data_IF_070612646888
#
_entry.id   IF_070612646888
#
_cell.length_a   1.000
_cell.length_b   1.000
_cell.length_c   1.000
_cell.angle_alpha   90.00
_cell.angle_beta   90.00
_cell.angle_gamma   90.00
#
_symmetry.space_group_name_H-M   'P 1'
#
loop_
_entity.id
_entity.type
_entity.pdbx_description
1 polymer ?
#
# COMPACT_ATOMS: atom_id res chain seq x y z
N UNK A 1 -84.53 -64.77 37.93
CA UNK A 1 -83.30 -63.96 36.90
C UNK A 1 -84.55 -64.25 35.65
N UNK A 2 -84.71 -62.99 35.46
CA UNK A 2 -85.61 -62.58 34.07
C UNK A 2 -84.89 -63.00 32.78
N UNK A 3 -84.91 -63.75 32.04
CA UNK A 3 -84.60 -64.60 30.80
C UNK A 3 -84.65 -63.30 30.05
N UNK A 4 -83.55 -62.18 29.68
CA UNK A 4 -83.48 -61.18 28.32
C UNK A 4 -83.97 -61.69 27.51
N UNK A 5 -85.05 -61.75 26.60
CA UNK A 5 -85.22 -61.77 25.31
C UNK A 5 -84.43 -61.92 24.17
N UNK A 6 -84.17 -62.65 23.81
CA UNK A 6 -82.35 -62.50 22.68
C UNK A 6 -82.41 -61.24 21.86
N UNK A 7 -84.17 -60.77 21.50
CA UNK A 7 -84.29 -59.55 20.59
C UNK A 7 -84.00 -58.47 21.23
N UNK A 8 -83.93 -58.31 22.49
CA UNK A 8 -83.51 -57.42 23.49
C UNK A 8 -82.29 -57.27 23.79
N UNK A 9 -81.85 -58.46 23.89
CA UNK A 9 -80.05 -58.20 23.68
C UNK A 9 -78.86 -57.78 22.31
N UNK A 10 -79.89 -58.29 21.25
CA UNK A 10 -79.64 -57.85 20.16
C UNK A 10 -79.88 -56.34 19.72
N UNK A 11 -81.01 -55.80 20.09
CA UNK A 11 -80.98 -54.73 19.97
C UNK A 11 -80.38 -53.59 20.74
N UNK A 12 -79.65 -54.02 22.42
CA UNK A 12 -78.89 -53.63 23.11
C UNK A 12 -77.72 -53.40 22.67
N UNK A 13 -77.53 -54.04 21.59
CA UNK A 13 -76.17 -54.54 21.28
C UNK A 13 -75.93 -53.62 20.08
N UNK A 14 -76.94 -53.50 19.18
CA UNK A 14 -76.91 -52.69 18.12
C UNK A 14 -77.43 -51.14 17.76
N UNK A 15 -77.37 -50.52 19.55
CA UNK A 15 -77.25 -49.44 19.83
C UNK A 15 -76.31 -49.20 20.31
N UNK A 16 -75.53 -50.03 21.34
CA UNK A 16 -74.38 -49.97 21.43
C UNK A 16 -73.33 -49.87 20.35
N UNK A 17 -73.00 -50.73 19.26
CA UNK A 17 -72.44 -50.47 18.17
C UNK A 17 -72.54 -48.82 17.33
N UNK A 18 -73.70 -48.74 17.05
CA UNK A 18 -74.28 -47.31 16.49
C UNK A 18 -73.58 -46.38 17.27
N UNK A 19 -73.97 -45.80 18.83
CA UNK A 19 -73.23 -45.04 19.63
C UNK A 19 -72.00 -45.39 19.73
N UNK A 20 -71.11 -46.45 19.46
CA UNK A 20 -69.48 -46.65 19.09
C UNK A 20 -69.31 -45.84 17.92
N UNK A 21 -69.67 -46.43 16.99
CA UNK A 21 -69.45 -46.17 15.31
C UNK A 21 -69.57 -44.44 15.14
N UNK A 22 -70.75 -43.71 15.90
CA UNK A 22 -71.13 -42.81 15.80
C UNK A 22 -70.12 -41.70 16.50
N UNK A 23 -69.50 -42.37 17.56
CA UNK A 23 -68.72 -41.80 18.84
C UNK A 23 -67.34 -41.68 17.98
N UNK A 24 -66.91 -42.67 17.37
CA UNK A 24 -65.40 -42.52 16.57
C UNK A 24 -65.83 -41.65 15.27
N UNK A 25 -66.66 -41.31 14.46
CA UNK A 25 -66.83 -40.77 13.63
C UNK A 25 -66.87 -39.33 13.97
N UNK A 26 -67.07 -38.66 14.81
CA UNK A 26 -67.01 -37.77 15.61
C UNK A 26 -65.95 -37.38 15.91
N UNK A 27 -65.32 -38.00 16.84
CA UNK A 27 -64.25 -38.14 17.16
C UNK A 27 -62.87 -38.11 16.15
N UNK A 28 -62.80 -38.90 14.71
CA UNK A 28 -62.62 -38.60 13.99
C UNK A 28 -62.18 -37.43 12.92
N UNK A 29 -63.91 -36.84 12.74
CA UNK A 29 -64.16 -35.55 12.04
C UNK A 29 -63.26 -34.62 13.02
N UNK A 30 -64.03 -34.28 14.49
CA UNK A 30 -62.65 -33.41 15.43
C UNK A 30 -61.47 -32.87 15.03
N UNK A 31 -60.77 -34.50 15.01
CA UNK A 31 -59.17 -34.56 14.95
C UNK A 31 -58.55 -34.39 13.32
N UNK A 32 -59.77 -34.51 12.49
CA UNK A 32 -59.61 -34.24 10.98
C UNK A 32 -59.30 -32.58 10.69
N UNK A 33 -60.73 -31.87 11.87
CA UNK A 33 -60.59 -30.26 11.33
C UNK A 33 -59.44 -29.52 12.69
N UNK A 34 -59.04 -30.46 13.34
CA UNK A 34 -57.77 -29.89 13.79
C UNK A 34 -56.62 -30.06 13.25
N UNK A 35 -56.55 -30.92 12.78
CA UNK A 35 -55.16 -30.94 12.21
C UNK A 35 -55.65 -29.77 10.39
N UNK A 36 -56.29 -29.81 10.00
CA UNK A 36 -56.91 -29.03 9.45
C UNK A 36 -56.52 -27.58 9.36
N UNK A 37 -56.82 -27.23 10.43
CA UNK A 37 -56.46 -25.71 11.33
C UNK A 37 -54.82 -25.81 11.46
N UNK A 38 -54.59 -26.75 11.68
CA UNK A 38 -52.73 -26.24 12.17
C UNK A 38 -52.09 -26.28 10.84
N UNK A 39 -52.29 -27.30 9.40
CA UNK A 39 -52.29 -27.14 8.08
C UNK A 39 -52.25 -25.84 7.60
N UNK A 40 -53.47 -25.01 7.91
CA UNK A 40 -54.09 -23.70 7.57
C UNK A 40 -53.18 -22.79 7.72
N UNK A 41 -52.52 -22.70 9.29
CA UNK A 41 -52.04 -21.79 9.84
C UNK A 41 -50.50 -22.07 9.74
N UNK A 42 -50.10 -22.67 9.54
CA UNK A 42 -49.11 -23.67 9.07
C UNK A 42 -48.52 -22.90 7.83
N UNK A 43 -49.13 -23.25 6.43
CA UNK A 43 -49.27 -22.41 5.42
C UNK A 43 -49.44 -20.59 5.05
N UNK A 44 -49.88 -20.27 6.36
CA UNK A 44 -50.19 -18.67 6.26
C UNK A 44 -48.95 -18.58 6.85
N UNK A 45 -48.22 -18.95 8.18
CA UNK A 45 -46.92 -18.45 8.52
C UNK A 45 -46.12 -18.16 7.52
N UNK A 46 -46.40 -19.36 6.51
CA UNK A 46 -44.86 -19.43 5.46
C UNK A 46 -44.95 -18.30 4.65
N UNK A 47 -46.68 -18.15 3.98
CA UNK A 47 -46.81 -16.57 2.96
C UNK A 47 -46.53 -15.78 3.52
N UNK A 48 -46.39 -15.12 5.02
CA UNK A 48 -45.76 -13.84 6.02
C UNK A 48 -44.27 -13.94 5.46
N UNK A 49 -43.35 -15.12 6.21
CA UNK A 49 -42.11 -15.04 6.15
C UNK A 49 -42.02 -15.18 4.66
N UNK A 50 -42.62 -15.43 3.81
CA UNK A 50 -41.87 -15.35 2.44
C UNK A 50 -41.84 -13.94 2.01
N UNK A 51 -43.18 -13.19 1.81
CA UNK A 51 -43.40 -11.54 2.29
C UNK A 51 -41.97 -10.46 2.66
N UNK A 52 -41.79 -11.27 4.00
CA UNK A 52 -40.92 -10.68 4.62
C UNK A 52 -39.40 -10.41 4.18
N UNK A 53 -39.08 -11.66 3.56
CA UNK A 53 -37.82 -11.82 2.70
C UNK A 53 -37.87 -11.64 1.68
N UNK A 54 -38.88 -11.10 0.90
CA UNK A 54 -39.06 -10.35 -0.30
C UNK A 54 -39.03 -8.44 -0.26
N UNK A 55 -39.72 -8.56 0.73
CA UNK A 55 -40.05 -6.91 1.04
C UNK A 55 -40.06 -6.86 2.84
N UNK A 56 -38.69 -6.42 3.44
CA UNK A 56 -38.20 -5.78 4.96
C UNK A 56 -38.75 -4.68 5.34
N UNK A 57 -38.75 -4.11 4.19
CA UNK A 57 -38.99 -2.59 4.12
C UNK A 57 -40.30 -2.33 4.47
N UNK A 58 -41.64 -2.99 3.89
CA UNK A 58 -42.61 -3.11 3.65
C UNK A 58 -43.16 -3.70 5.07
N UNK A 59 -42.66 -4.98 5.57
CA UNK A 59 -42.70 -6.03 7.30
C UNK A 59 -42.31 -4.65 8.16
N UNK A 60 -41.44 -3.74 7.90
CA UNK A 60 -41.14 -2.46 8.71
C UNK A 60 -42.40 -1.64 9.08
N UNK A 61 -42.74 -1.04 7.95
CA UNK A 61 -43.74 -0.11 7.86
C UNK A 61 -45.07 -0.79 8.43
N UNK A 62 -45.30 -1.88 8.42
CA UNK A 62 -46.62 -2.93 8.62
C UNK A 62 -46.44 -2.99 10.31
N UNK A 63 -45.17 -2.83 10.71
CA UNK A 63 -45.14 -3.11 12.19
C UNK A 63 -45.34 -2.02 12.93
N UNK A 64 -44.43 -0.39 12.28
CA UNK A 64 -44.86 1.22 12.62
C UNK A 64 -46.80 1.45 12.27
N UNK A 65 -47.25 0.77 11.55
CA UNK A 65 -48.67 1.37 11.81
C UNK A 65 -49.47 0.33 12.27
N UNK A 66 -48.92 -0.55 13.17
CA UNK A 66 -49.92 -1.84 13.72
C UNK A 66 -50.76 -2.38 13.10
N UNK A 67 -50.43 -2.80 12.03
CA UNK A 67 -50.71 -3.74 11.27
C UNK A 67 -49.57 -4.84 10.65
N UNK A 68 -49.49 -6.00 11.82
CA UNK A 68 -48.63 -6.89 11.29
C UNK A 68 -48.85 -7.74 10.17
N UNK A 69 -48.20 -8.20 9.24
CA UNK A 69 -48.24 -9.23 8.55
C UNK A 69 -48.74 -10.28 8.90
N UNK A 70 -48.92 -11.22 9.58
CA UNK A 70 -49.62 -11.81 10.61
C UNK A 70 -51.22 -11.38 10.79
N UNK A 71 -51.54 -10.75 10.64
CA UNK A 71 -52.79 -10.08 10.69
C UNK A 71 -53.46 -10.26 8.99
N UNK A 72 -52.87 -9.85 7.87
CA UNK A 72 -53.35 -9.69 6.42
C UNK A 72 -53.67 -11.10 5.78
N UNK A 73 -54.96 -10.98 5.34
CA UNK A 73 -55.83 -12.09 4.76
C UNK A 73 -54.38 -12.89 3.68
N UNK A 74 -54.86 -14.35 3.14
CA UNK A 74 -54.07 -15.04 2.72
C UNK A 74 -54.25 -14.31 1.20
N UNK A 75 -54.81 -14.76 0.49
CA UNK A 75 -55.20 -13.55 -1.16
C UNK A 75 -54.52 -12.29 -0.88
N UNK A 76 -54.35 -11.65 0.35
CA UNK A 76 -53.43 -10.22 0.11
C UNK A 76 -51.80 -10.42 -0.14
N UNK A 77 -51.47 -11.52 1.50
CA UNK A 77 -50.12 -11.92 0.92
C UNK A 77 -49.85 -12.58 0.01
N UNK A 78 -50.62 -13.66 -0.81
CA UNK A 78 -50.30 -14.24 -1.93
C UNK A 78 -50.35 -12.74 -3.34
N UNK A 79 -51.06 -11.92 -3.48
CA UNK A 79 -51.12 -10.89 -4.41
C UNK A 79 -49.87 -9.82 -4.41
N UNK A 80 -49.16 -10.06 -3.04
CA UNK A 80 -47.96 -8.80 -2.38
C UNK A 80 -46.99 -9.40 -2.71
N UNK A 81 -46.88 -10.51 -2.60
CA UNK A 81 -45.60 -11.57 -3.37
C UNK A 81 -45.38 -12.18 -4.54
N UNK A 82 -47.36 -11.94 -5.60
CA UNK A 82 -46.72 -12.32 -6.55
C UNK A 82 -46.26 -10.99 -7.66
N UNK A 83 -46.67 -9.45 -7.14
CA UNK A 83 -46.37 -8.35 -7.36
C UNK A 83 -44.48 -8.40 -7.37
N UNK A 84 -44.15 -8.33 -5.78
CA UNK A 84 -42.90 -8.41 -5.79
C UNK A 84 -42.14 -9.58 -6.66
N UNK A 85 -41.85 -10.60 -6.32
CA UNK A 85 -41.72 -11.64 -7.48
C UNK A 85 -41.56 -10.81 -9.28
N UNK A 86 -42.68 -10.62 -9.30
CA UNK A 86 -42.62 -10.22 -11.24
C UNK A 86 -41.76 -8.85 -11.39
N UNK A 87 -42.33 -7.92 -10.26
CA UNK A 87 -40.97 -7.01 -10.47
C UNK A 87 -39.40 -7.32 -10.54
N UNK A 88 -39.03 -8.36 -9.10
CA UNK A 88 -37.86 -8.90 -9.56
C UNK A 88 -37.64 -9.72 -10.68
N UNK A 89 -38.33 -10.36 -11.63
CA UNK A 89 -38.23 -10.96 -12.83
C UNK A 89 -37.89 -9.81 -13.57
N UNK A 90 -38.51 -8.58 -13.72
CA UNK A 90 -38.40 -7.56 -14.96
C UNK A 90 -37.22 -6.81 -14.61
N UNK A 91 -36.92 -6.79 -13.53
CA UNK A 91 -35.23 -6.13 -13.26
C UNK A 91 -34.26 -7.45 -13.42
N UNK A 92 -34.05 -8.21 -13.53
CA UNK A 92 -33.48 -9.62 -14.46
C UNK A 92 -33.53 -9.53 -15.26
N UNK A 93 -34.52 -9.32 -16.30
CA UNK A 93 -34.94 -9.22 -17.64
C UNK A 93 -34.43 -8.03 -18.54
N UNK A 94 -34.21 -6.82 -17.52
CA UNK A 94 -33.66 -5.74 -18.05
C UNK A 94 -32.17 -5.26 -18.06
N UNK A 95 -31.47 -6.70 -16.90
CA UNK A 95 -30.11 -6.78 -16.69
C UNK A 95 -29.39 -7.81 -18.25
N UNK A 96 -30.44 -8.56 -18.37
CA UNK A 96 -29.92 -9.46 -19.60
C UNK A 96 -29.75 -8.63 -21.07
N UNK A 97 -29.16 -7.89 -21.59
CA UNK A 97 -28.56 -7.19 -22.16
C UNK A 97 -27.90 -8.29 -23.51
N UNK A 98 -27.84 -9.02 -24.59
CA UNK A 98 -27.84 -10.04 -25.47
C UNK A 98 -26.85 -9.56 -26.27
N UNK A 99 -27.01 -8.47 -26.58
CA UNK A 99 -25.70 -7.36 -27.39
C UNK A 99 -24.44 -7.51 -26.72
N UNK A 100 -24.25 -7.10 -25.04
CA UNK A 100 -22.60 -6.71 -24.62
C UNK A 100 -22.30 -8.33 -24.32
N UNK A 101 -23.29 -9.59 -24.23
CA UNK A 101 -22.39 -10.81 -24.09
C UNK A 101 -21.67 -11.30 -25.48
N UNK A 102 -22.14 -10.75 -26.18
CA UNK A 102 -21.46 -11.28 -27.98
C UNK A 102 -20.05 -9.93 -28.05
N UNK A 103 -20.61 -8.99 -27.78
CA UNK A 103 -19.39 -7.57 -28.03
C UNK A 103 -18.30 -8.12 -26.64
N UNK A 104 -18.53 -8.78 -25.81
CA UNK A 104 -17.18 -9.36 -24.63
C UNK A 104 -16.97 -10.64 -24.91
N UNK A 105 -17.14 -11.55 -25.75
CA UNK A 105 -16.91 -12.16 -26.84
C UNK A 105 -16.01 -12.39 -27.36
N UNK A 106 -16.50 -11.28 -28.41
CA UNK A 106 -15.55 -10.97 -29.20
C UNK A 106 -14.28 -10.26 -28.98
N UNK A 107 -13.85 -9.01 -27.98
CA UNK A 107 -13.20 -8.74 -26.87
C UNK A 107 -12.17 -9.78 -26.77
N UNK A 108 -12.63 -10.68 -26.12
CA UNK A 108 -12.29 -11.76 -25.60
C UNK A 108 -10.84 -12.82 -26.44
N UNK A 109 -11.88 -12.99 -27.57
CA UNK A 109 -10.71 -13.48 -28.81
C UNK A 109 -10.20 -12.80 -29.55
N UNK A 110 -10.54 -11.08 -29.23
CA UNK A 110 -9.10 -10.07 -30.01
C UNK A 110 -8.20 -10.39 -28.58
N UNK A 111 -8.46 -10.23 -27.75
CA UNK A 111 -7.26 -10.09 -26.51
C UNK A 111 -6.88 -11.74 -26.43
N UNK A 112 -6.91 -12.42 -26.30
CA UNK A 112 -6.64 -13.88 -26.92
C UNK A 112 -5.74 -13.93 -27.95
N UNK A 113 -5.78 -13.44 -29.11
CA UNK A 113 -4.89 -13.13 -30.29
C UNK A 113 -3.99 -12.43 -30.07
N UNK A 114 -4.11 -11.29 -29.39
CA UNK A 114 -2.92 -10.14 -28.74
C UNK A 114 -2.13 -10.99 -28.00
N UNK A 115 -2.53 -11.71 -26.75
CA UNK A 115 -1.62 -12.61 -26.11
C UNK A 115 -0.96 -13.22 -26.88
N UNK A 116 -1.37 -13.94 -27.55
CA UNK A 116 -0.15 -14.81 -28.04
C UNK A 116 0.61 -14.21 -29.16
N UNK A 117 0.29 -13.24 -29.72
CA UNK A 117 1.38 -12.40 -30.34
C UNK A 117 2.60 -12.26 -29.49
N UNK A 118 1.95 -11.32 -28.45
CA UNK A 118 2.72 -11.09 -27.28
C UNK A 118 3.94 -12.42 -26.91
N UNK A 119 3.20 -13.40 -26.52
CA UNK A 119 4.04 -14.74 -26.31
C UNK A 119 5.33 -14.96 -27.38
N UNK A 120 4.58 -15.00 -28.45
CA UNK A 120 5.55 -14.79 -29.68
C UNK A 120 6.94 -14.11 -29.74
N UNK A 121 6.72 -13.09 -29.41
CA UNK A 121 7.21 -12.04 -29.15
C UNK A 121 8.94 -11.95 -28.19
N UNK A 122 7.97 -12.49 -26.67
CA UNK A 122 8.34 -12.40 -25.78
C UNK A 122 9.68 -13.92 -25.55
N UNK A 123 9.13 -14.65 -26.34
CA UNK A 123 9.98 -16.03 -26.65
C UNK A 123 10.83 -15.37 -27.16
N UNK A 124 11.04 -14.71 -28.56
CA UNK A 124 11.93 -14.12 -29.42
C UNK A 124 12.72 -13.35 -28.57
N UNK A 125 12.50 -12.06 -27.66
CA UNK A 125 13.35 -11.42 -26.85
C UNK A 125 13.67 -12.09 -25.72
N UNK A 126 13.94 -13.10 -25.33
CA UNK A 126 14.06 -14.32 -24.29
C UNK A 126 15.44 -15.04 -24.83
N UNK A 127 14.80 -15.61 -26.19
CA UNK A 127 16.30 -16.32 -27.28
C UNK A 127 17.36 -15.30 -27.30
N UNK A 128 16.77 -13.83 -27.73
CA UNK A 128 17.91 -12.77 -27.84
C UNK A 128 18.76 -12.34 -26.52
N UNK A 129 18.32 -12.13 -25.71
CA UNK A 129 18.71 -12.07 -24.38
C UNK A 129 20.05 -13.17 -23.79
N UNK A 130 19.55 -14.25 -24.18
CA UNK A 130 20.35 -15.42 -24.06
C UNK A 130 21.52 -15.60 -24.97
N UNK A 131 21.69 -14.78 -25.82
CA UNK A 131 23.07 -14.88 -27.23
C UNK A 131 23.58 -13.68 -26.53
N UNK A 132 22.97 -12.31 -26.15
CA UNK A 132 23.60 -10.92 -25.72
C UNK A 132 24.37 -11.75 -24.04
N UNK A 133 24.02 -12.21 -23.44
CA UNK A 133 24.44 -13.00 -22.15
C UNK A 133 25.49 -13.92 -22.64
N UNK A 134 25.11 -14.56 -23.57
CA UNK A 134 26.62 -15.81 -24.28
C UNK A 134 28.07 -14.92 -24.54
N UNK A 135 27.59 -13.88 -25.39
CA UNK A 135 28.22 -13.05 -26.21
C UNK A 135 29.60 -12.19 -24.85
N UNK A 136 28.13 -12.09 -23.81
CA UNK A 136 29.19 -10.96 -22.77
C UNK A 136 30.03 -11.84 -21.72
N UNK A 137 29.56 -13.05 -22.07
CA UNK A 137 30.82 -14.07 -20.92
C UNK A 137 31.67 -14.29 -21.62
N UNK A 138 31.92 -14.52 -23.20
CA UNK A 138 32.71 -14.55 -24.35
C UNK A 138 33.57 -13.75 -23.95
N UNK A 139 33.28 -12.43 -24.25
CA UNK A 139 34.28 -10.94 -23.88
C UNK A 139 34.66 -11.29 -22.59
N UNK A 140 33.80 -11.34 -21.23
CA UNK A 140 34.43 -11.34 -19.86
C UNK A 140 35.53 -12.27 -20.04
N UNK A 141 35.57 -13.45 -20.82
CA UNK A 141 36.50 -14.36 -20.73
C UNK A 141 37.84 -13.91 -21.32
N UNK A 142 37.38 -13.60 -22.70
CA UNK A 142 38.83 -12.71 -23.36
C UNK A 142 39.22 -11.36 -22.39
N UNK A 143 38.47 -10.61 -21.76
CA UNK A 143 39.09 -9.62 -20.87
C UNK A 143 39.90 -10.24 -19.90
N UNK A 144 39.47 -11.20 -18.95
CA UNK A 144 40.23 -11.94 -18.25
C UNK A 144 41.68 -12.82 -18.48
N UNK A 145 41.70 -13.38 -19.73
CA UNK A 145 42.64 -13.88 -20.36
C UNK A 145 43.30 -12.84 -20.69
N UNK A 146 43.20 -11.30 -21.59
CA UNK A 146 44.29 -10.42 -22.00
C UNK A 146 44.60 -10.03 -20.40
N UNK A 147 43.92 -9.75 -19.18
CA UNK A 147 44.16 -9.30 -17.80
C UNK A 147 45.62 -10.00 -17.13
N UNK A 148 45.44 -11.95 -17.31
CA UNK A 148 46.55 -12.86 -17.00
C UNK A 148 47.74 -12.61 -18.10
N UNK A 149 47.25 -12.46 -19.45
CA UNK A 149 48.54 -12.26 -20.11
C UNK A 149 49.30 -11.07 -19.78
N UNK A 150 48.51 -10.29 -19.43
CA UNK A 150 48.99 -8.61 -18.99
C UNK A 150 49.71 -8.70 -17.90
N UNK A 151 49.52 -9.67 -16.81
CA UNK A 151 50.15 -9.71 -15.51
C UNK A 151 51.04 -10.46 -15.87
N UNK A 152 51.08 -11.97 -16.16
CA UNK A 152 52.50 -12.21 -16.98
C UNK A 152 53.73 -11.69 -17.69
N UNK A 153 53.31 -10.93 -18.73
CA UNK A 153 53.83 -9.80 -18.92
C UNK A 153 55.03 -8.68 -17.82
N UNK A 154 54.00 -8.52 -16.91
CA UNK A 154 54.39 -7.96 -15.74
C UNK A 154 55.10 -8.60 -14.72
N UNK A 155 54.74 -9.88 -14.54
CA UNK A 155 55.96 -10.62 -13.90
C UNK A 155 56.82 -11.03 -14.67
N UNK A 156 57.22 -11.16 -15.25
CA UNK A 156 58.33 -11.30 -16.48
C UNK A 156 59.18 -10.07 -16.40
N UNK A 157 58.87 -9.08 -15.97
CA UNK A 157 59.51 -7.86 -16.11
C UNK A 157 60.31 -7.19 -14.68
N UNK A 158 59.62 -8.23 -13.63
CA UNK A 158 60.18 -7.77 -12.48
C UNK A 158 61.48 -8.69 -11.81
N UNK A 159 62.23 -9.25 -12.71
CA UNK A 159 63.35 -9.67 -12.19
C UNK A 159 64.41 -9.19 -13.19
N UNK A 160 64.09 -7.97 -13.40
CA UNK A 160 65.47 -6.88 -13.92
C UNK A 160 65.06 -5.42 -13.96
N UNK A 161 66.31 -5.05 -13.57
CA UNK A 161 66.44 -3.92 -13.48
C UNK A 161 66.23 -2.76 -12.19
N UNK A 162 66.89 -2.27 -11.07
CA UNK A 162 67.11 -1.68 -10.14
C UNK A 162 67.04 -0.10 -10.80
N UNK A 163 66.56 0.81 -10.02
CA UNK A 163 66.80 2.59 -9.92
C UNK A 163 66.23 2.96 -11.00
N UNK A 164 65.56 3.96 -10.59
CA UNK A 164 64.99 5.50 -10.70
C UNK A 164 63.79 6.54 -10.39
N UNK A 165 64.56 7.19 -9.52
CA UNK A 165 63.05 8.21 -9.55
C UNK A 165 61.89 7.87 -9.37
N UNK A 166 61.18 8.09 -7.97
CA UNK A 166 59.96 9.10 -7.66
C UNK A 166 60.12 10.23 -8.27
N UNK A 167 58.57 10.19 -9.18
CA UNK A 167 58.29 10.85 -9.73
C UNK A 167 56.83 11.59 -8.97
N UNK A 168 56.84 12.60 -8.19
CA UNK A 168 55.29 12.74 -7.61
C UNK A 168 54.54 13.08 -8.80
N UNK A 169 53.22 12.50 -8.68
CA UNK A 169 51.63 12.88 -9.41
C UNK A 169 51.24 14.34 -9.09
N UNK A 170 51.76 15.10 -9.55
CA UNK A 170 50.89 16.74 -9.33
C UNK A 170 49.89 16.46 -9.94
N UNK A 171 48.90 17.08 -9.25
CA UNK A 171 47.29 16.84 -9.28
C UNK A 171 47.20 18.54 -10.39
N UNK A 172 47.53 18.34 -11.44
CA UNK A 172 47.55 19.42 -12.70
C UNK A 172 45.93 18.90 -12.61
N UNK A 173 45.11 19.19 -11.97
CA UNK A 173 43.57 20.05 -12.31
C UNK A 173 43.04 20.52 -10.99
N UNK A 174 43.18 21.40 -10.03
CA UNK A 174 42.92 22.26 -9.26
C UNK A 174 42.72 23.22 -10.16
N UNK A 175 42.17 23.62 -10.75
CA UNK A 175 41.65 25.12 -11.53
C UNK A 175 41.63 25.69 -9.88
N UNK A 176 42.27 26.30 -9.89
CA UNK A 176 42.71 27.97 -9.03
C UNK A 176 41.67 28.05 -8.01
N UNK A 177 41.17 27.19 -6.90
CA UNK A 177 40.14 27.55 -5.84
C UNK A 177 40.29 29.16 -6.02
N UNK A 178 38.76 29.04 -5.90
CA UNK A 178 38.23 30.59 -5.83
C UNK A 178 39.29 31.42 -4.77
N UNK A 179 39.70 32.74 -4.68
CA UNK A 179 40.61 33.58 -3.71
C UNK A 179 39.55 33.71 -2.14
N UNK A 180 38.24 33.79 -2.51
CA UNK A 180 37.35 33.61 -1.43
C UNK A 180 37.33 32.40 -0.39
N UNK A 181 37.41 31.49 -1.30
CA UNK A 181 37.58 30.13 -0.23
C UNK A 181 38.49 30.26 1.17
N UNK A 182 39.69 30.98 0.68
CA UNK A 182 40.95 31.01 1.97
C UNK A 182 40.00 32.20 3.23
N UNK A 183 39.80 32.75 2.18
CA UNK A 183 38.99 33.95 3.38
C UNK A 183 37.82 33.17 4.18
N UNK A 184 37.00 32.50 3.72
CA UNK A 184 36.14 31.59 4.12
C UNK A 184 36.68 30.78 5.22
N UNK A 185 38.08 29.80 4.57
CA UNK A 185 38.02 29.07 5.49
C UNK A 185 39.08 29.57 7.21
N UNK A 186 39.19 31.17 6.85
CA UNK A 186 39.53 32.17 7.96
C UNK A 186 38.56 32.33 8.64
N UNK A 187 37.31 32.58 8.46
CA UNK A 187 35.91 32.67 9.32
C UNK A 187 35.58 31.96 10.34
N UNK A 188 34.96 32.62 11.33
CA UNK A 188 34.62 32.34 12.54
C UNK A 188 33.59 31.40 12.47
N UNK A 189 32.99 31.16 11.71
CA UNK A 189 31.73 30.32 11.32
C UNK A 189 31.92 28.99 10.64
N UNK A 190 33.50 28.68 9.94
CA UNK A 190 33.93 27.93 8.88
C UNK A 190 33.88 26.37 9.54
N UNK A 191 34.06 26.36 10.92
CA UNK A 191 33.88 24.92 11.44
C UNK A 191 32.52 24.61 11.08
N UNK A 192 31.61 24.82 11.26
CA UNK A 192 30.05 24.46 11.31
C UNK A 192 29.51 24.76 9.57
N UNK A 193 29.63 25.39 8.97
CA UNK A 193 29.11 26.12 8.17
C UNK A 193 30.50 24.75 6.89
N UNK A 194 31.84 24.32 6.91
CA UNK A 194 32.04 22.97 6.21
C UNK A 194 31.24 21.87 6.39
N UNK A 195 31.50 21.74 7.58
CA UNK A 195 30.30 20.08 7.85
C UNK A 195 28.80 20.47 7.22
N UNK A 196 28.42 21.32 7.24
CA UNK A 196 26.56 21.39 6.35
C UNK A 196 27.10 20.82 5.19
N UNK A 197 28.27 21.77 4.39
CA UNK A 197 28.71 21.36 2.96
C UNK A 197 29.14 19.78 2.84
N UNK A 198 29.88 19.25 3.39
CA UNK A 198 30.12 17.95 4.08
C UNK A 198 29.42 17.29 3.57
N UNK A 199 28.34 17.07 4.78
CA UNK A 199 26.87 16.74 5.47
C UNK A 199 26.33 16.70 3.48
N UNK A 200 25.95 17.66 3.17
CA UNK A 200 24.87 17.61 2.22
C UNK A 200 25.78 16.41 1.04
N UNK A 201 27.07 17.00 0.61
CA UNK A 201 27.70 16.30 -0.55
C UNK A 201 27.91 14.98 -0.37
N UNK A 202 28.53 14.66 1.31
CA UNK A 202 28.79 13.06 1.57
C UNK A 202 27.39 12.31 1.39
N UNK A 203 26.00 12.83 1.71
CA UNK A 203 25.06 11.70 1.81
C UNK A 203 24.05 11.90 0.84
N UNK A 204 24.18 12.93 -0.03
CA UNK A 204 23.34 13.69 -0.57
C UNK A 204 21.73 14.51 0.13
N UNK A 205 22.06 14.45 1.19
CA UNK A 205 20.89 14.98 2.04
C UNK A 205 20.25 16.15 1.57
N UNK A 206 19.19 16.42 1.73
CA UNK A 206 18.10 17.72 1.11
C UNK A 206 17.00 18.25 1.95
N UNK A 207 17.12 17.58 3.21
CA UNK A 207 16.00 18.13 4.16
C UNK A 207 16.90 19.35 5.04
N UNK A 208 16.15 20.15 5.38
CA UNK A 208 16.98 20.74 6.57
C UNK A 208 17.04 20.04 7.90
N UNK A 209 16.34 19.95 8.50
CA UNK A 209 16.32 18.80 9.56
C UNK A 209 17.31 17.76 9.64
N UNK A 210 17.20 17.00 8.56
CA UNK A 210 18.06 15.78 8.13
C UNK A 210 19.64 16.35 8.20
N UNK A 211 19.88 17.31 7.65
CA UNK A 211 21.11 17.64 7.07
C UNK A 211 21.60 18.55 8.60
N UNK A 212 20.82 19.02 9.36
CA UNK A 212 21.43 19.28 11.01
C UNK A 212 21.21 18.25 12.19
N UNK A 213 20.66 17.28 12.01
CA UNK A 213 20.84 15.85 12.51
C UNK A 213 22.23 15.29 12.55
N UNK A 214 22.56 15.56 10.84
CA UNK A 214 23.56 14.85 10.72
C UNK A 214 24.88 15.31 11.06
N UNK A 215 24.80 16.99 11.33
CA UNK A 215 26.11 18.21 11.25
C UNK A 215 25.90 17.75 12.95
N UNK A 216 24.94 17.45 13.81
CA UNK A 216 24.75 17.48 14.97
C UNK A 216 25.38 15.95 15.65
N UNK A 217 25.43 14.88 14.81
CA UNK A 217 26.01 13.49 15.44
C UNK A 217 27.98 13.84 14.29
N UNK A 218 28.17 14.74 13.64
CA UNK A 218 29.31 14.55 13.18
C UNK A 218 29.98 15.29 14.15
N UNK A 219 29.76 16.52 14.44
CA UNK A 219 30.37 17.35 15.37
C UNK A 219 30.26 17.09 16.76
N UNK A 220 29.29 16.11 17.32
CA UNK A 220 29.02 15.48 18.74
C UNK A 220 28.48 16.31 19.37
N UNK A 221 27.53 17.18 19.03
CA UNK A 221 26.59 18.40 19.42
C UNK A 221 25.38 17.78 19.66
N UNK A 222 24.71 18.69 20.64
CA UNK A 222 22.60 18.48 21.11
C UNK A 222 22.12 19.39 19.84
N UNK A 223 21.25 19.03 19.56
CA UNK A 223 20.33 19.33 18.72
C UNK A 223 19.82 20.60 19.03
N UNK A 224 19.38 20.88 20.15
CA UNK A 224 18.90 21.78 21.31
C UNK A 224 19.96 23.24 20.98
N UNK A 225 20.90 23.51 20.11
CA UNK A 225 21.62 24.57 19.88
C UNK A 225 21.02 24.98 18.85
N UNK A 226 20.82 26.00 18.84
CA UNK A 226 20.32 27.24 17.18
C UNK A 226 21.95 27.16 16.89
N UNK A 227 22.84 26.98 17.07
CA UNK A 227 24.10 27.28 16.52
C UNK A 227 23.87 26.68 14.96
N UNK A 228 23.96 25.61 14.99
CA UNK A 228 23.91 24.56 13.47
C UNK A 228 22.69 25.37 12.32
N UNK A 229 21.56 25.10 13.12
CA UNK A 229 20.68 26.18 12.01
C UNK A 229 21.26 27.43 11.23
N UNK A 230 21.61 27.72 12.18
CA UNK A 230 22.17 29.36 11.95
C UNK A 230 23.30 28.88 10.70
N UNK A 231 24.34 27.94 11.25
CA UNK A 231 25.49 27.45 9.94
C UNK A 231 24.79 27.32 8.74
N UNK A 232 23.38 26.60 8.77
CA UNK A 232 23.07 26.26 7.53
C UNK A 232 22.36 27.64 6.83
N UNK A 233 22.05 28.57 7.72
CA UNK A 233 21.46 30.19 7.26
C UNK A 233 21.91 30.38 6.50
N UNK A 234 23.87 30.55 7.18
CA UNK A 234 24.72 31.53 6.75
C UNK A 234 25.09 31.57 5.15
N UNK A 235 24.98 30.29 4.86
CA UNK A 235 25.30 29.14 3.58
C UNK A 235 23.92 29.60 2.52
N UNK A 236 22.71 29.71 2.97
CA UNK A 236 21.85 30.53 2.08
C UNK A 236 21.87 32.06 1.73
N UNK A 237 22.94 33.15 2.41
CA UNK A 237 22.89 34.41 2.06
C UNK A 237 24.60 34.56 1.31
N UNK A 238 24.73 35.42 0.52
CA UNK A 238 26.09 35.97 0.17
C UNK A 238 26.13 36.72 1.37
N UNK A 239 27.78 36.13 1.96
CA UNK A 239 28.61 37.08 2.93
C UNK A 239 29.51 37.77 2.58
N UNK A 240 29.47 39.04 2.26
CA UNK A 240 30.00 39.90 1.37
C UNK A 240 31.61 39.90 1.77
N UNK A 241 32.88 39.65 1.15
CA UNK A 241 34.31 39.10 1.46
C UNK A 241 34.39 37.98 2.09
N UNK A 242 33.80 37.13 2.14
CA UNK A 242 33.45 35.27 2.82
C UNK A 242 33.09 34.56 1.82
N UNK A 243 32.28 34.36 1.32
CA UNK A 243 31.60 33.58 0.21
C UNK A 243 30.39 33.86 0.23
N UNK A 244 30.31 33.45 -1.69
CA UNK A 244 28.94 33.44 -2.20
C UNK A 244 27.71 32.55 -1.65
N UNK A 245 27.17 32.32 -2.24
CA UNK A 245 25.52 31.27 -1.77
C UNK A 245 26.00 30.04 -2.22
N UNK A 246 26.09 28.91 -1.24
CA UNK A 246 26.39 27.76 -1.27
C UNK A 246 25.84 26.84 -1.23
N UNK A 247 24.32 27.38 -1.10
CA UNK A 247 22.73 26.50 -0.63
C UNK A 247 21.73 26.79 -1.21
N UNK A 248 21.13 26.50 -1.50
CA UNK A 248 20.04 27.23 -2.08
C UNK A 248 18.68 26.73 -1.37
N UNK A 249 17.74 27.65 -1.29
CA UNK A 249 16.41 26.56 -1.48
C UNK A 249 15.62 25.81 -2.85
N UNK A 250 15.26 24.93 -2.51
CA UNK A 250 14.37 24.91 -3.61
C UNK A 250 12.75 25.28 -3.98
N UNK A 251 12.60 26.17 -5.20
CA UNK A 251 10.87 27.10 -5.19
C UNK A 251 10.01 26.50 -5.45
N UNK A 252 9.36 26.00 -5.09
CA UNK A 252 8.00 25.94 -5.60
C UNK A 252 7.48 24.58 -4.58
N UNK A 253 7.88 24.55 -3.71
CA UNK A 253 7.07 23.93 -2.20
C UNK A 253 5.93 24.10 -1.43
N UNK A 254 5.61 23.60 -1.01
CA UNK A 254 4.09 24.25 -0.48
C UNK A 254 4.64 24.76 0.98
N UNK A 255 3.78 25.79 1.62
CA UNK A 255 3.98 26.08 2.87
C UNK A 255 3.61 25.30 4.21
N UNK A 256 2.88 24.28 3.60
CA UNK A 256 2.42 23.75 4.69
C UNK A 256 2.67 22.51 3.89
N UNK A 257 2.86 21.32 5.25
CA UNK A 257 3.18 20.10 4.91
C UNK A 257 2.31 18.69 5.32
N UNK A 258 0.78 19.59 5.58
CA UNK A 258 -0.32 18.55 5.44
C UNK A 258 -1.32 19.00 5.90
N UNK A 259 -2.64 19.02 4.98
CA UNK A 259 -4.02 19.02 5.69
C UNK A 259 -4.12 19.25 6.79
N UNK A 260 -3.54 18.71 7.79
CA UNK A 260 -3.26 18.99 9.44
C UNK A 260 -2.30 19.96 9.82
N UNK A 261 -1.77 20.65 9.23
CA UNK A 261 -0.94 21.62 9.80
C UNK A 261 0.63 22.12 10.40
N UNK A 262 1.21 20.82 9.70
CA UNK A 262 2.56 20.72 10.12
C UNK A 262 2.99 21.61 9.13
N UNK A 263 4.57 22.09 9.30
CA UNK A 263 5.33 22.75 8.44
C UNK A 263 6.46 21.80 7.77
N UNK A 264 5.58 22.32 6.31
CA UNK A 264 7.22 21.50 5.43
C UNK A 264 8.54 22.12 6.17
N UNK A 265 9.35 20.75 5.96
CA UNK A 265 10.94 20.99 5.79
C UNK A 265 11.06 22.04 4.71
N UNK A 266 12.35 22.99 5.15
CA UNK A 266 13.22 23.35 4.05
C UNK A 266 14.00 22.09 3.13
N UNK A 267 13.41 22.51 1.87
CA UNK A 267 14.31 21.75 0.77
C UNK A 267 15.51 22.24 0.42
N UNK A 268 16.66 21.41 0.18
CA UNK A 268 18.42 22.44 0.16
C UNK A 268 18.77 21.79 -0.60
N UNK A 269 19.62 22.18 -1.44
CA UNK A 269 20.80 22.07 -2.21
C UNK A 269 22.15 22.38 -2.68
N UNK A 270 23.11 21.87 -2.81
CA UNK A 270 24.14 23.32 -3.15
C UNK A 270 24.13 23.27 -4.22
N UNK A 271 25.07 24.85 -4.19
CA UNK A 271 24.96 25.47 -5.68
C UNK A 271 26.04 24.84 -6.57
N UNK A 272 26.17 25.27 -7.25
CA UNK A 272 27.62 24.97 -8.34
C UNK A 272 28.85 25.25 -7.01
N UNK A 273 28.99 26.74 -6.85
CA UNK A 273 30.06 26.94 -5.89
C UNK A 273 29.81 26.42 -4.69
N UNK A 274 28.94 25.79 -4.25
CA UNK A 274 28.67 24.72 -2.63
C UNK A 274 29.43 23.60 -3.25
N UNK A 275 29.07 22.99 -4.35
CA UNK A 275 29.80 21.76 -4.78
C UNK A 275 31.24 21.60 -5.19
N UNK A 276 31.84 22.99 -5.70
CA UNK A 276 33.13 22.96 -5.69
C UNK A 276 33.97 23.51 -4.15
N UNK A 277 33.37 23.76 -3.31
CA UNK A 277 33.65 24.01 -1.76
C UNK A 277 33.66 22.47 -1.56
N UNK A 278 32.69 21.89 -1.08
CA UNK A 278 33.00 20.24 -1.23
C UNK A 278 33.71 19.69 -1.70
N UNK A 279 34.15 19.41 -3.47
CA UNK A 279 34.99 18.68 -3.86
C UNK A 279 36.92 19.28 -3.48
N UNK A 280 37.11 20.73 -3.29
CA UNK A 280 37.99 21.49 -2.29
C UNK A 280 38.21 20.64 -1.29
N UNK A 281 37.05 20.22 -0.45
CA UNK A 281 37.19 19.89 1.33
C UNK A 281 37.12 18.49 1.06
N UNK A 282 36.44 17.65 0.34
CA UNK A 282 36.37 15.99 0.40
C UNK A 282 37.26 15.51 -0.47
N UNK A 283 37.89 16.04 -1.40
CA UNK A 283 38.96 15.36 -2.54
C UNK A 283 37.82 14.64 -3.63
N UNK A 284 36.46 14.80 -3.81
CA UNK A 284 35.97 13.75 -4.52
C UNK A 284 34.61 15.00 -4.90
N UNK A 285 33.50 14.57 -6.00
CA UNK A 285 32.34 14.62 -6.46
C UNK A 285 31.65 14.53 -5.44
N UNK A 286 30.74 15.58 -5.01
CA UNK A 286 29.15 15.07 -4.24
C UNK A 286 28.37 14.48 -4.49
N UNK A 287 27.92 13.62 -3.55
CA UNK A 287 26.47 12.95 -4.13
C UNK A 287 25.35 13.60 -4.58
N UNK A 288 24.72 12.83 -5.53
CA UNK A 288 23.89 13.93 -6.58
C UNK A 288 23.08 14.46 -4.80
N UNK A 289 21.74 15.07 -5.24
CA UNK A 289 20.72 15.31 -4.29
C UNK A 289 19.38 14.95 -3.88
N UNK A 290 19.21 14.02 -2.95
CA UNK A 290 18.29 13.05 -2.83
C UNK A 290 17.01 13.59 -3.41
N UNK A 291 15.98 14.46 -2.88
CA UNK A 291 15.40 14.88 -3.60
C UNK A 291 15.05 15.30 -5.15
N UNK A 292 16.23 15.84 -5.69
CA UNK A 292 16.42 15.99 -7.30
C UNK A 292 16.29 14.54 -7.89
N UNK A 293 16.65 13.56 -6.91
CA UNK A 293 16.76 11.95 -7.38
C UNK A 293 15.13 11.80 -7.74
N UNK A 294 15.01 11.98 -6.72
CA UNK A 294 13.14 11.17 -6.18
C UNK A 294 12.34 11.95 -6.61
N UNK A 295 12.12 13.14 -6.93
CA UNK A 295 10.75 14.00 -7.64
C UNK A 295 10.75 13.73 -8.59
N UNK A 296 11.23 12.75 -9.48
CA UNK A 296 11.62 12.36 -11.08
C UNK A 296 10.52 11.14 -11.21
N UNK A 297 10.58 10.49 -9.50
CA UNK A 297 9.98 9.09 -9.52
C UNK A 297 8.33 9.52 -8.62
N UNK A 298 8.29 10.55 -8.42
CA UNK A 298 6.49 10.82 -7.39
C UNK A 298 6.23 11.20 -7.80
N UNK A 299 4.53 11.87 -8.14
CA UNK A 299 3.72 12.26 -8.34
C UNK A 299 3.69 14.18 -7.95
N UNK A 300 4.61 14.34 -6.73
CA UNK A 300 4.55 15.78 -6.31
C UNK A 300 5.77 16.13 -4.80
N UNK A 301 6.01 17.16 -5.10
CA UNK A 301 7.08 17.42 -3.92
C UNK A 301 6.71 17.57 -2.67
N UNK A 302 5.98 17.51 -2.04
CA UNK A 302 4.82 16.72 -0.82
C UNK A 302 4.67 15.26 -0.46
N UNK A 303 4.58 14.68 -1.90
CA UNK A 303 4.62 12.86 -2.02
C UNK A 303 6.29 12.79 -1.44
N UNK A 304 7.33 13.48 -2.49
CA UNK A 304 8.99 13.04 -2.25
C UNK A 304 9.32 13.41 -0.90
N UNK A 305 9.02 14.37 -0.36
CA UNK A 305 9.45 15.06 1.30
C UNK A 305 9.18 13.89 1.96
N UNK A 306 7.58 13.21 1.98
CA UNK A 306 6.90 12.01 2.61
C UNK A 306 7.78 11.31 2.81
N UNK A 307 8.32 10.93 1.19
CA UNK A 307 8.77 9.30 1.23
C UNK A 307 10.28 9.57 1.58
N UNK A 308 11.17 10.98 1.28
CA UNK A 308 12.29 10.53 2.19
C UNK A 308 12.41 10.57 3.72
N UNK A 309 11.35 11.21 4.40
CA UNK A 309 11.23 11.56 5.28
C UNK A 309 11.04 9.74 6.03
N UNK A 310 9.94 8.79 5.44
CA UNK A 310 9.91 7.39 6.10
C UNK A 310 11.11 6.59 5.54
N UNK A 311 11.73 6.98 4.33
CA UNK A 311 13.35 6.46 4.20
C UNK A 311 14.17 6.76 5.45
N UNK A 312 14.16 7.73 5.95
CA UNK A 312 15.14 7.97 7.09
C UNK A 312 14.77 7.40 8.41
N UNK A 313 13.01 7.39 8.46
CA UNK A 313 12.83 6.24 9.72
C UNK A 313 13.02 4.69 9.26
N UNK A 314 12.98 4.66 8.36
CA UNK A 314 13.89 2.88 8.14
C UNK A 314 14.77 3.04 8.10
N UNK A 315 16.23 3.75 7.86
CA UNK A 315 17.13 3.37 8.23
C UNK A 315 17.72 3.77 9.04
N UNK A 316 17.04 4.60 9.89
CA UNK A 316 16.84 4.87 11.40
C UNK A 316 16.72 3.63 11.92
N UNK A 317 15.68 2.94 11.58
CA UNK A 317 14.73 1.22 12.35
C UNK A 317 16.34 0.09 11.85
N UNK A 318 17.03 0.34 11.05
CA UNK A 318 17.77 -0.77 10.51
C UNK A 318 17.57 -1.22 9.08
N UNK A 319 16.36 -0.91 8.79
CA UNK A 319 15.53 -0.94 7.35
C UNK A 319 17.06 -0.95 6.06
N UNK A 320 17.29 -2.04 5.44
CA UNK A 320 18.11 -1.56 4.24
C UNK A 320 17.18 -0.77 2.86
N UNK A 321 17.41 0.01 2.42
CA UNK A 321 16.84 0.80 1.41
C UNK A 321 16.98 0.46 0.29
N UNK A 322 16.19 -0.23 -0.82
CA UNK A 322 16.88 -0.55 -2.27
C UNK A 322 16.36 0.95 -3.00
N UNK A 323 17.65 0.53 -3.76
CA UNK A 323 17.72 1.80 -4.63
C UNK A 323 16.49 2.33 -5.62
N UNK A 324 17.03 2.18 -7.31
CA UNK A 324 15.58 2.69 -7.61
C UNK A 324 14.52 1.77 -7.45
N UNK A 325 13.68 2.20 -7.44
CA UNK A 325 12.16 1.48 -7.50
C UNK A 325 11.88 0.51 -8.06
N UNK A 326 11.30 -0.75 -8.45
CA UNK A 326 11.70 -1.72 -9.41
C UNK A 326 9.87 -2.07 -9.95
N UNK A 327 9.35 -1.50 -10.68
CA UNK A 327 8.07 -2.04 -11.28
C UNK A 327 7.93 -3.60 -11.18
N UNK A 328 7.10 -3.94 -10.57
CA UNK A 328 6.50 -5.19 -9.78
C UNK A 328 5.16 -5.81 -10.97
N UNK A 329 5.65 -7.07 -11.65
CA UNK A 329 4.28 -7.72 -12.38
C UNK A 329 3.73 -8.28 -11.82
N UNK A 330 2.53 -8.04 -11.69
CA UNK A 330 1.18 -8.66 -11.53
C UNK A 330 1.01 -10.11 -11.53
N UNK A 331 0.49 -10.97 -11.28
CA UNK A 331 -0.39 -12.64 -11.67
C UNK A 331 -1.50 -11.88 -12.48
N UNK A 332 -2.43 -10.85 -12.50
CA UNK A 332 -3.29 -10.39 -13.52
C UNK A 332 -2.94 -9.56 -14.72
N UNK A 333 -1.47 -9.29 -15.20
CA UNK A 333 -0.56 -8.96 -15.71
C UNK A 333 -0.75 -7.52 -15.79
N UNK A 334 -1.19 -6.79 -14.75
CA UNK A 334 -0.87 -5.07 -13.87
C UNK A 334 0.27 -4.90 -14.07
N UNK A 335 0.75 -3.91 -13.56
CA UNK A 335 1.82 -3.80 -12.77
C UNK A 335 1.87 -2.97 -11.45
N UNK A 336 2.59 -2.86 -10.48
CA UNK A 336 2.82 -2.27 -9.26
C UNK A 336 3.89 -1.40 -8.56
N UNK A 337 4.22 -0.30 -8.67
CA UNK A 337 5.25 0.26 -8.40
C UNK A 337 4.99 0.93 -7.02
N UNK A 338 5.87 0.25 -6.08
CA UNK A 338 5.90 0.62 -4.64
C UNK A 338 6.41 1.91 -4.19
N UNK A 339 6.32 2.82 -3.52
CA UNK A 339 6.74 4.07 -3.06
C UNK A 339 8.59 3.78 -2.57
N UNK A 340 8.14 3.18 -1.63
CA UNK A 340 10.08 2.51 -1.13
C UNK A 340 9.64 0.81 -0.92
N UNK A 341 11.04 0.11 -1.75
CA UNK A 341 11.41 -0.81 -1.44
C UNK A 341 12.64 -0.98 -0.48
N UNK A 342 12.03 -1.83 0.95
CA UNK A 342 13.26 -2.26 1.86
C UNK A 342 13.55 -3.54 2.09
N UNK A 343 14.71 -3.88 2.96
CA UNK A 343 14.84 -5.04 3.45
C UNK A 343 14.72 -5.17 5.08
N UNK A 344 13.59 -5.68 5.36
CA UNK A 344 13.83 -5.54 6.61
C UNK A 344 15.19 -6.07 7.72
N UNK A 345 15.64 -6.14 8.19
CA UNK A 345 16.61 -6.39 9.15
C UNK A 345 16.23 -7.75 10.22
N UNK A 346 14.99 -8.31 10.54
CA UNK A 346 14.91 -8.73 11.65
C UNK A 346 14.99 -10.07 10.68
N UNK A 347 13.54 -10.28 9.41
CA UNK A 347 13.51 -11.34 8.59
C UNK A 347 14.21 -11.82 7.27
N UNK A 348 14.90 -10.43 6.78
CA UNK A 348 15.86 -10.83 5.74
C UNK A 348 14.85 -10.67 4.34
N UNK A 349 13.59 -10.12 4.79
CA UNK A 349 13.22 -10.17 3.38
C UNK A 349 12.79 -8.72 2.73
N UNK A 350 12.29 -8.88 1.26
CA UNK A 350 12.47 -7.45 0.64
C UNK A 350 10.65 -7.36 1.20
N UNK A 351 10.19 -5.71 1.63
CA UNK A 351 9.31 -5.49 1.95
C UNK A 351 9.13 -4.23 0.91
N UNK A 352 7.53 -4.17 0.56
CA UNK A 352 7.11 -3.07 -0.32
C UNK A 352 6.38 -1.93 0.43
N UNK A 353 6.70 -0.62 0.86
CA UNK A 353 6.19 0.04 1.64
C UNK A 353 5.25 1.45 0.63
N UNK A 354 4.25 1.94 1.02
CA UNK A 354 3.82 2.82 0.02
C UNK A 354 3.13 4.09 1.67
N UNK A 355 3.90 5.28 0.77
CA UNK A 355 3.65 6.90 1.62
C UNK A 355 2.43 7.22 1.23
N UNK A 356 1.59 7.39 2.02
CA UNK A 356 -0.12 8.32 1.58
C UNK A 356 -0.11 8.86 2.81
N UNK A 357 -0.66 10.42 1.99
CA UNK A 357 -1.35 11.03 2.38
C UNK A 357 -2.92 11.62 2.10
N UNK A 358 -3.48 12.23 3.34
CA UNK A 358 -4.66 12.34 3.41
C UNK A 358 -5.17 13.29 1.89
N UNK A 359 -5.22 12.93 1.15
CA UNK A 359 -5.86 13.68 -0.25
C UNK A 359 -7.39 13.16 -0.70
N UNK A 360 -8.10 13.91 -1.41
CA UNK A 360 -9.24 13.04 -1.49
C UNK A 360 -8.85 12.13 -3.33
N UNK A 361 -8.54 10.96 -3.62
CA UNK A 361 -8.45 10.60 -4.45
C UNK A 361 -10.11 9.24 -4.83
N UNK A 362 -10.23 9.17 -5.81
CA UNK A 362 -10.99 8.21 -5.97
C UNK A 362 -11.36 6.97 -5.69
N UNK A 363 -12.70 6.60 -5.10
CA UNK A 363 -12.88 4.90 -3.88
C UNK A 363 -11.84 4.08 -5.40
N UNK A 364 -12.71 3.75 -6.27
CA UNK A 364 -12.23 2.56 -7.12
C UNK A 364 -10.24 2.78 -7.48
N UNK A 365 -9.87 3.90 -7.97
CA UNK A 365 -8.31 3.41 -7.90
C UNK A 365 -7.52 3.46 -6.63
N UNK A 366 -7.94 3.67 -5.11
CA UNK A 366 -7.61 3.51 -4.16
C UNK A 366 -7.83 2.26 -3.83
N UNK A 367 -9.18 1.54 -3.91
CA UNK A 367 -9.32 0.44 -3.58
C UNK A 367 -8.19 -1.00 -4.57
N UNK A 368 -7.95 -0.78 -5.69
CA UNK A 368 -7.47 -0.81 -6.68
C UNK A 368 -5.89 -1.01 -6.43
N UNK A 369 -5.41 0.25 -6.15
CA UNK A 369 -3.92 0.39 -5.42
C UNK A 369 -3.70 -0.70 -4.19
N UNK A 370 -4.83 -0.82 -3.14
CA UNK A 370 -4.59 -1.93 -2.22
C UNK A 370 -4.40 -3.19 -2.62
N UNK A 371 -5.17 -3.46 -3.20
CA UNK A 371 -5.37 -5.35 -4.00
C UNK A 371 -4.32 -5.43 -5.19
N UNK A 372 -3.55 -4.52 -5.31
CA UNK A 372 -2.29 -4.45 -5.93
C UNK A 372 -1.02 -4.33 -4.85
N UNK A 373 -1.13 -3.65 -4.27
CA UNK A 373 -0.16 -4.04 -2.91
C UNK A 373 -0.21 -5.22 -2.16
N UNK A 374 -1.51 -5.92 -2.02
CA UNK A 374 -1.82 -7.07 -1.40
C UNK A 374 -1.18 -8.36 -2.03
N UNK A 375 -1.54 -8.42 -3.63
CA UNK A 375 -0.72 -9.28 -4.33
C UNK A 375 0.79 -9.19 -4.98
N UNK A 376 1.44 -7.89 -4.99
CA UNK A 376 2.63 -7.96 -4.58
C UNK A 376 3.70 -8.14 -3.10
N UNK A 377 2.87 -7.93 -2.39
CA UNK A 377 3.57 -8.26 -1.11
C UNK A 377 3.42 -9.49 -0.22
N UNK A 378 2.54 -10.42 -0.83
CA UNK A 378 1.73 -11.72 -0.86
C UNK A 378 1.10 -11.63 0.28
N UNK A 379 0.37 -10.21 0.87
CA UNK A 379 -0.66 -9.96 1.72
C UNK A 379 0.12 -9.46 2.96
N UNK A 380 1.45 -8.73 2.81
CA UNK A 380 2.03 -7.84 4.19
C UNK A 380 1.91 -6.90 3.55
N UNK A 381 0.78 -5.89 4.03
CA UNK A 381 1.17 -4.10 3.80
C UNK A 381 1.71 -3.82 4.68
N UNK A 382 2.36 -3.08 4.13
CA UNK A 382 3.63 -1.93 5.02
C UNK A 382 2.93 -0.58 4.50
N UNK A 383 2.68 0.12 5.52
CA UNK A 383 2.39 1.87 4.93
C UNK A 383 2.86 3.21 6.10
N UNK A 384 3.14 3.94 5.30
CA UNK A 384 3.82 5.34 6.33
C UNK A 384 2.60 6.05 5.48
N UNK A 385 1.54 6.60 7.31
CA UNK A 385 1.26 7.77 6.81
C UNK A 385 1.56 8.88 7.16
N UNK A 386 1.27 10.11 6.91
CA UNK A 386 1.80 11.68 7.51
C UNK A 386 1.38 12.26 9.04
N UNK A 387 0.18 11.20 9.48
CA UNK A 387 -0.46 12.00 10.71
C UNK A 387 -1.68 10.68 11.21
N UNK A 388 -1.88 10.41 12.38
CA UNK A 388 -2.59 9.57 13.03
C UNK A 388 -4.34 9.33 12.53
N UNK A 389 -4.82 10.61 11.97
CA UNK A 389 -5.90 10.51 11.71
C UNK A 389 -6.09 9.54 10.26
N UNK A 390 -5.07 10.51 9.21
CA UNK A 390 -4.87 9.72 7.82
C UNK A 390 -4.74 7.92 7.99
N UNK A 391 -3.99 7.70 9.52
CA UNK A 391 -3.48 6.54 9.51
C UNK A 391 -4.78 5.67 9.75
N UNK A 392 -6.17 6.22 10.37
CA UNK A 392 -6.85 5.78 10.40
C UNK A 392 -7.90 5.48 9.56
N UNK A 393 -7.90 6.59 8.45
CA UNK A 393 -8.69 6.32 7.50
C UNK A 393 -8.01 5.28 6.55
N UNK A 394 -7.12 5.85 6.10
CA UNK A 394 -5.83 4.37 5.08
C UNK A 394 -6.83 2.69 5.73
N UNK A 395 -6.31 2.99 7.10
CA UNK A 395 -6.40 1.33 7.90
C UNK A 395 -8.00 0.94 7.62
N UNK A 396 -8.97 2.00 7.45
CA UNK A 396 -10.45 1.61 6.91
C UNK A 396 -10.91 1.61 5.56
N UNK A 397 -9.68 2.20 4.72
CA UNK A 397 -9.93 1.70 3.09
C UNK A 397 -9.16 0.47 3.30
N UNK A 398 -7.85 0.23 3.38
CA UNK A 398 -7.60 -1.23 3.46
C UNK A 398 -8.49 -2.25 3.76
N UNK A 399 -8.92 -2.35 4.71
CA UNK A 399 -10.19 -3.48 5.59
C UNK A 399 -11.21 -3.46 4.64
N UNK A 400 -11.95 -1.94 4.33
CA UNK A 400 -13.00 -1.86 2.82
C UNK A 400 -12.25 -3.06 1.60
N UNK A 401 -11.35 -2.42 1.03
CA UNK A 401 -10.76 -2.79 -0.33
C UNK A 401 -10.51 -4.42 -0.14
N UNK A 402 -10.18 -4.88 0.58
CA UNK A 402 -9.22 -6.62 0.94
C UNK A 402 -10.24 -7.28 1.38
N UNK A 403 -11.50 -6.61 1.97
CA UNK A 403 -12.50 -7.80 2.70
C UNK A 403 -12.93 -9.02 2.38
N UNK A 404 -12.40 -10.00 3.43
CA UNK A 404 -12.94 -11.36 3.02
C UNK A 404 -11.23 -12.20 2.73
N UNK A 405 -10.26 -11.11 2.74
CA UNK A 405 -8.94 -11.69 2.43
C UNK A 405 -8.18 -11.99 3.35
N UNK A 406 -7.49 -12.86 3.79
CA UNK A 406 -6.49 -13.17 4.87
C UNK A 406 -5.32 -11.98 4.31
N UNK A 407 -4.61 -10.80 5.42
CA UNK A 407 -3.75 -10.03 5.22
C UNK A 407 -3.10 -9.76 6.75
N UNK A 408 -1.54 -9.04 6.67
CA UNK A 408 -1.04 -8.37 7.44
C UNK A 408 -0.87 -7.45 7.12
N UNK A 409 -1.35 -6.17 8.17
CA UNK A 409 -1.07 -4.89 8.19
C UNK A 409 -0.11 -4.08 9.08
N UNK A 410 0.93 -3.08 8.49
CA UNK A 410 2.05 -2.30 9.82
C UNK A 410 1.52 -1.54 9.05
N UNK A 411 1.01 -0.59 9.78
CA UNK A 411 0.62 1.08 9.75
C UNK A 411 2.12 1.46 10.64
N UNK A 412 2.37 2.99 10.13
CA UNK A 412 2.97 4.11 11.40
C UNK A 412 2.49 5.17 10.91
N UNK A 413 2.87 6.61 11.25
CA UNK A 413 2.76 7.82 10.81
C UNK A 413 3.43 8.76 11.29
N UNK A 414 4.15 9.44 10.51
CA UNK A 414 5.18 10.47 10.64
C UNK A 414 5.25 11.25 11.92
N UNK A 415 4.24 11.82 12.30
CA UNK A 415 3.93 12.68 13.05
C UNK A 415 4.19 11.93 14.13
N UNK A 416 3.78 11.03 14.65
CA UNK A 416 3.69 10.31 15.88
C UNK A 416 5.30 10.07 16.07
N UNK A 417 6.21 9.41 15.08
CA UNK A 417 7.29 8.80 15.33
C UNK A 417 8.43 9.84 15.75
N UNK A 418 8.11 11.18 14.98
CA UNK A 418 8.61 12.01 15.13
C UNK A 418 8.67 12.77 16.99
N UNK A 419 7.90 12.64 17.31
CA UNK A 419 7.08 12.70 18.63
C UNK A 419 7.86 11.57 19.80
N UNK A 420 8.15 10.55 19.12
CA UNK A 420 8.75 9.93 19.76
C UNK A 420 8.09 8.58 19.99
N UNK A 421 6.79 8.14 19.62
CA UNK A 421 6.40 7.54 19.26
C UNK A 421 6.95 6.28 18.93
N UNK A 422 6.66 4.55 19.53
CA UNK A 422 7.10 3.31 19.47
C UNK A 422 6.09 2.66 19.66
N UNK A 423 5.77 1.46 18.88
CA UNK A 423 5.02 0.44 19.02
C UNK A 423 5.13 -0.32 20.58
N UNK A 424 4.26 -0.28 20.85
CA UNK A 424 3.95 -0.83 22.57
C UNK A 424 4.58 -2.43 22.55
N UNK A 425 4.34 -3.20 21.31
CA UNK A 425 4.44 -4.61 21.51
C UNK A 425 6.55 -5.00 21.53
N UNK A 426 6.52 -4.38 20.63
CA UNK A 426 8.20 -4.57 19.93
C UNK A 426 8.81 -3.27 19.92
N UNK A 427 8.89 -1.96 20.54
CA UNK A 427 9.34 -0.73 20.49
C UNK A 427 9.64 -0.34 18.87
N UNK A 428 9.40 -1.14 17.87
CA UNK A 428 9.57 -1.19 16.46
C UNK A 428 8.91 -0.02 15.83
N UNK A 429 8.61 0.67 14.72
CA UNK A 429 8.36 1.89 13.91
C UNK A 429 7.09 1.57 13.44
N UNK A 430 6.55 0.18 13.60
CA UNK A 430 5.03 -0.07 13.11
C UNK A 430 4.53 0.30 13.91
N UNK A 431 3.18 1.66 14.40
CA UNK A 431 2.67 1.40 15.67
C UNK A 431 1.64 1.25 15.69
N UNK A 432 1.02 0.35 14.65
CA UNK A 432 -0.32 -0.03 14.31
C UNK A 432 0.02 -1.94 13.41
N UNK A 433 0.49 -2.82 14.11
CA UNK A 433 0.13 -4.11 13.87
C UNK A 433 -1.47 -4.90 13.62
N UNK A 434 -1.75 -5.33 12.66
CA UNK A 434 -2.80 -6.43 12.64
C UNK A 434 -2.02 -7.59 11.65
N UNK A 435 -2.18 -8.79 12.27
CA UNK A 435 -2.08 -9.77 11.92
C UNK A 435 -3.49 -10.23 11.10
N UNK A 436 -3.40 -11.14 10.17
CA UNK A 436 -4.41 -12.02 9.18
C UNK A 436 -4.69 -13.46 10.07
N UNK A 437 -5.65 -13.35 10.29
CA UNK A 437 -6.20 -14.35 11.09
C UNK A 437 -6.48 -15.90 9.91
#
# INVERSE_FOLDING_TARGET
>A
MAEISLEDFQRNQSMRISRDIIGQSEEHDQKMQTNWQKMWETAHQHLVKLLRFLDQDYDEACEKSNHPLEKLADDDLAYLIHIRMRALMDDVKRKEKPGELNEIRHQLKELGQKYSELEQVNMGLVEANKKLQGENNNLNSHLSALRQAQKDVLNQTVTGTRSVAEVPVTPDNLASLPIWIKSWQASKGFEKSSVAVLVMGDTGKALRPSITKEMAKRLSLSMDNNSLDEAVSRLLVEEENCHPILIEKIEGMPEQGSSSGGNSPDVLRLTEEGKLVYQALAGHEPIGNEYDRLIRCHSSPEHTILNIQAAEFLVDAGYLIKGQVQEIQLSNGGSFIPDISAIDPTTGELIFIEVERDVHKDKMSRKQKWINLYEASNGNLYVFCDNLTGQRAIQGEINLALGGLNYNSFLTNLHGLRNGKRSEKDGGIWLSVRRGK
#
